data_IF_975640281170
#
_entry.id   IF_975640281170
#
_cell.length_a   1.000
_cell.length_b   1.000
_cell.length_c   1.000
_cell.angle_alpha   90.00
_cell.angle_beta   90.00
_cell.angle_gamma   90.00
#
_symmetry.space_group_name_H-M   'P 1'
#
loop_
_entity.id
_entity.type
_entity.pdbx_description
1 polymer ?
#
# COMPACT_ATOMS: atom_id res chain seq x y z
N UNK A 1 -1.70 28.41 22.85
CA UNK A 1 -1.50 27.96 24.16
C UNK A 1 -1.13 26.41 23.81
N UNK A 2 0.16 25.70 24.38
CA UNK A 2 0.51 24.53 23.35
C UNK A 2 -0.53 23.61 23.58
N UNK A 3 -1.05 23.16 22.37
CA UNK A 3 -1.95 22.11 22.11
C UNK A 3 -1.55 20.82 22.68
N UNK A 4 -2.32 20.27 23.99
CA UNK A 4 -2.30 19.07 24.51
C UNK A 4 -1.96 17.75 23.80
N UNK A 5 -0.52 17.47 23.80
CA UNK A 5 -0.45 16.12 23.13
C UNK A 5 -1.40 14.88 23.58
N UNK A 6 -2.21 14.71 22.83
CA UNK A 6 -3.28 13.37 22.82
C UNK A 6 -1.99 12.34 23.14
N UNK A 7 -2.02 12.08 23.98
CA UNK A 7 -1.29 10.67 24.48
C UNK A 7 -2.57 9.64 23.78
N UNK A 8 -1.45 8.85 23.10
CA UNK A 8 -3.09 7.79 22.45
C UNK A 8 -3.61 7.36 21.08
N UNK A 9 -3.32 6.71 20.30
CA UNK A 9 -4.33 6.98 19.22
C UNK A 9 -6.16 6.97 18.87
N UNK A 10 -6.16 7.55 18.78
CA UNK A 10 -8.00 7.54 18.47
C UNK A 10 -8.57 6.85 18.14
N UNK A 11 -10.02 6.61 18.31
CA UNK A 11 -10.63 5.62 17.83
C UNK A 11 -10.40 5.04 16.27
N UNK A 12 -10.38 5.96 15.42
CA UNK A 12 -10.66 6.17 13.98
C UNK A 12 -8.80 5.44 13.57
N UNK A 13 -7.55 5.75 14.24
CA UNK A 13 -6.52 5.48 14.26
C UNK A 13 -6.39 4.54 14.72
N UNK A 14 -6.61 3.81 15.50
CA UNK A 14 -6.82 2.08 16.24
C UNK A 14 -7.54 1.07 14.73
N UNK A 15 -8.69 1.88 14.71
CA UNK A 15 -8.84 1.16 13.52
C UNK A 15 -8.70 0.73 12.08
N UNK A 16 -7.76 2.06 11.80
CA UNK A 16 -6.85 2.10 10.39
C UNK A 16 -5.46 1.22 11.13
N UNK A 17 -4.59 1.14 12.00
CA UNK A 17 -3.49 0.44 12.64
C UNK A 17 -4.33 -1.14 12.92
N UNK A 18 -5.64 -1.62 12.71
CA UNK A 18 -5.81 -2.71 12.78
C UNK A 18 -6.14 -3.28 11.54
N UNK A 19 -6.59 -2.44 10.58
CA UNK A 19 -7.31 -2.86 9.01
C UNK A 19 -5.49 -2.99 7.94
N UNK A 20 -4.29 -1.91 8.60
CA UNK A 20 -3.66 -1.49 7.79
C UNK A 20 -3.12 -3.33 7.06
N UNK A 21 -2.49 -4.32 7.94
CA UNK A 21 -1.83 -5.47 7.64
C UNK A 21 -2.74 -5.60 7.11
N UNK A 22 -3.93 -6.15 6.46
CA UNK A 22 -4.66 -6.70 5.65
C UNK A 22 -4.64 -5.85 4.06
N UNK A 23 -4.76 -4.52 4.59
CA UNK A 23 -4.79 -3.81 2.89
C UNK A 23 -3.43 -3.82 2.30
N UNK A 24 -1.98 -3.76 3.06
CA UNK A 24 -0.69 -4.35 2.72
C UNK A 24 -0.55 -5.68 2.16
N UNK A 25 -1.52 -6.83 2.61
CA UNK A 25 -1.22 -8.33 2.38
C UNK A 25 -1.74 -8.40 1.30
N UNK A 26 -2.52 -7.44 0.77
CA UNK A 26 -3.78 -7.88 -0.27
C UNK A 26 -2.69 -6.55 -1.65
N UNK A 27 -2.65 -5.59 -1.40
CA UNK A 27 -1.39 -4.57 -2.07
C UNK A 27 -0.59 -5.39 -2.14
N UNK A 28 0.43 -6.48 -1.71
CA UNK A 28 1.58 -7.00 -2.06
C UNK A 28 1.35 -8.17 -2.89
N UNK A 29 -0.01 -8.99 -2.95
CA UNK A 29 -0.62 -10.37 -3.92
C UNK A 29 -1.12 -9.38 -5.44
N UNK A 30 -1.86 -8.50 -5.21
CA UNK A 30 -1.95 -7.46 -6.41
C UNK A 30 -0.79 -7.11 -7.07
N UNK A 31 0.08 -6.50 -6.57
CA UNK A 31 1.96 -6.91 -7.02
C UNK A 31 2.02 -7.89 -7.82
N UNK A 32 2.34 -8.75 -6.99
CA UNK A 32 2.64 -9.93 -7.28
C UNK A 32 1.52 -10.50 -8.60
N UNK A 33 0.85 -10.47 -8.25
CA UNK A 33 0.03 -10.77 -9.99
C UNK A 33 0.39 -9.65 -11.29
N UNK A 34 0.74 -8.22 -10.90
CA UNK A 34 1.03 -7.72 -12.21
C UNK A 34 2.25 -7.60 -12.62
N UNK A 35 3.38 -7.97 -11.19
CA UNK A 35 4.73 -8.91 -12.00
C UNK A 35 5.00 -9.69 -12.63
N UNK A 36 3.86 -10.57 -12.30
CA UNK A 36 3.83 -11.80 -13.40
C UNK A 36 3.38 -11.69 -14.18
N UNK A 37 2.32 -10.60 -14.49
CA UNK A 37 1.70 -10.62 -15.47
C UNK A 37 2.41 -9.68 -16.95
N UNK A 38 3.68 -8.60 -15.98
CA UNK A 38 4.29 -7.97 -17.13
C UNK A 38 5.49 -8.90 -17.08
N UNK A 39 5.63 -9.92 -16.47
CA UNK A 39 7.04 -10.69 -16.79
C UNK A 39 7.21 -11.68 -18.13
N UNK A 40 6.00 -11.87 -18.92
CA UNK A 40 5.89 -12.12 -20.40
C UNK A 40 6.38 -11.49 -21.06
N UNK A 41 7.57 -11.99 -21.84
CA UNK A 41 8.76 -11.36 -22.73
C UNK A 41 7.81 -10.91 -23.76
N UNK A 42 6.53 -11.69 -24.39
CA UNK A 42 5.51 -11.15 -25.60
C UNK A 42 4.74 -10.26 -25.54
N UNK A 43 4.34 -9.71 -23.83
CA UNK A 43 3.07 -9.07 -23.83
C UNK A 43 3.12 -7.68 -24.67
N UNK A 44 4.17 -7.12 -24.27
CA UNK A 44 4.48 -5.94 -25.06
C UNK A 44 4.08 -5.88 -26.34
N UNK A 45 4.78 -6.60 -27.29
CA UNK A 45 4.47 -6.96 -28.84
C UNK A 45 2.69 -8.05 -28.94
N UNK A 46 2.16 -8.37 -28.19
CA UNK A 46 0.95 -8.58 -28.29
C UNK A 46 0.30 -7.86 -27.58
N UNK A 47 0.14 -7.30 -26.97
CA UNK A 47 -0.88 -6.18 -26.40
C UNK A 47 -0.21 -5.01 -25.54
N UNK A 48 -0.21 -3.74 -26.70
CA UNK A 48 1.10 -2.99 -25.92
C UNK A 48 0.09 -2.15 -25.02
N UNK A 49 -1.27 -2.17 -25.51
CA UNK A 49 -2.34 -1.29 -24.22
C UNK A 49 -2.24 -1.86 -23.03
N UNK A 50 -2.75 -3.50 -22.53
CA UNK A 50 -2.69 -4.36 -21.45
C UNK A 50 -1.45 -4.03 -20.43
N UNK A 51 0.52 -3.69 -21.46
CA UNK A 51 0.92 -3.70 -21.00
C UNK A 51 1.27 -2.62 -20.23
N UNK A 52 0.95 -1.50 -21.13
CA UNK A 52 0.73 -0.14 -20.58
C UNK A 52 -0.16 0.50 -19.01
N UNK A 53 -0.98 0.03 -19.41
CA UNK A 53 -2.42 -0.55 -18.19
C UNK A 53 -1.72 -1.12 -16.62
N UNK A 54 -1.16 -2.51 -17.25
CA UNK A 54 -0.76 -2.99 -16.11
C UNK A 54 0.35 -2.52 -15.75
N UNK A 55 1.75 -2.04 -16.27
CA UNK A 55 2.40 -0.99 -15.64
C UNK A 55 2.39 0.07 -14.76
N UNK A 56 1.62 0.99 -15.36
CA UNK A 56 0.69 2.18 -14.17
C UNK A 56 -0.24 1.26 -13.46
N UNK A 57 -0.80 0.04 -13.55
CA UNK A 57 -1.82 -0.63 -12.28
C UNK A 57 -0.61 -0.40 -11.29
N UNK A 58 0.53 -1.15 -11.69
CA UNK A 58 2.15 -1.78 -11.05
C UNK A 58 2.42 -0.75 -9.79
N UNK A 59 2.66 0.43 -10.57
CA UNK A 59 3.15 1.88 -10.18
C UNK A 59 1.94 2.15 -8.82
N UNK A 60 0.83 2.13 -8.99
CA UNK A 60 -0.27 2.57 -8.58
C UNK A 60 -0.30 2.00 -7.56
N UNK A 61 -0.13 0.73 -7.72
CA UNK A 61 0.07 -0.27 -6.11
C UNK A 61 1.21 -0.39 -5.42
N UNK A 62 2.41 0.10 -6.01
CA UNK A 62 3.85 0.32 -5.44
C UNK A 62 3.69 1.46 -4.49
N UNK A 63 2.54 2.57 -4.95
CA UNK A 63 2.31 3.77 -3.95
C UNK A 63 2.20 3.57 -2.79
N UNK A 64 0.97 2.77 -3.25
CA UNK A 64 -0.10 2.78 -2.38
C UNK A 64 0.34 1.62 -1.03
N UNK A 65 0.87 0.50 -1.68
CA UNK A 65 1.99 -0.17 -0.42
C UNK A 65 2.45 0.62 0.48
N UNK A 66 3.71 1.54 0.12
CA UNK A 66 4.51 2.35 0.42
C UNK A 66 3.76 3.19 1.96
N UNK A 67 2.72 3.81 0.77
CA UNK A 67 1.84 4.96 1.93
C UNK A 67 1.39 3.76 3.20
N UNK A 68 0.59 3.26 2.75
CA UNK A 68 0.23 1.88 4.22
C UNK A 68 1.20 1.51 4.72
N UNK A 69 2.41 1.01 4.42
CA UNK A 69 3.36 0.80 5.34
C UNK A 69 3.48 2.28 6.05
N UNK A 70 4.44 3.15 5.86
CA UNK A 70 4.61 4.41 6.29
C UNK A 70 3.28 4.58 7.51
N UNK A 71 2.30 4.75 6.82
CA UNK A 71 1.21 4.71 8.25
C UNK A 71 1.33 3.86 8.92
N UNK A 72 1.26 2.82 9.00
CA UNK A 72 1.54 1.44 9.64
C UNK A 72 2.48 2.05 11.05
N UNK A 73 3.87 1.86 10.73
CA UNK A 73 4.93 2.13 11.18
C UNK A 73 4.94 3.71 12.13
N UNK A 74 4.08 4.68 11.37
CA UNK A 74 3.57 5.99 12.14
C UNK A 74 2.64 5.23 13.55
N UNK A 75 1.47 4.99 13.17
CA UNK A 75 0.41 4.46 13.95
C UNK A 75 1.42 3.26 15.05
N UNK A 76 1.78 2.33 14.80
CA UNK A 76 2.62 1.64 15.60
C UNK A 76 3.61 2.59 16.58
N UNK A 77 4.42 3.28 16.13
CA UNK A 77 5.26 4.16 16.73
C UNK A 77 4.31 5.12 18.00
N UNK A 78 3.50 5.95 17.58
CA UNK A 78 2.53 5.94 18.43
C UNK A 78 1.36 5.59 19.47
N UNK A 79 1.16 4.11 19.30
CA UNK A 79 0.79 3.14 20.14
C UNK A 79 1.58 2.46 21.13
N UNK A 80 3.22 2.92 20.64
CA UNK A 80 4.13 2.44 21.38
C UNK A 80 4.45 3.55 22.65
N UNK A 81 3.93 4.90 22.58
CA UNK A 81 4.37 5.80 23.46
C UNK A 81 3.38 5.85 24.70
#
# INVERSE_FOLDING_TARGET
>A
GPAKSQSGLTYVEQHRLKTLPDEIAKLEDEINKLENFLADPKLFSRDPVKFTKASEGLVQRQNQLAKAEEDWLELEDRAAR
#
